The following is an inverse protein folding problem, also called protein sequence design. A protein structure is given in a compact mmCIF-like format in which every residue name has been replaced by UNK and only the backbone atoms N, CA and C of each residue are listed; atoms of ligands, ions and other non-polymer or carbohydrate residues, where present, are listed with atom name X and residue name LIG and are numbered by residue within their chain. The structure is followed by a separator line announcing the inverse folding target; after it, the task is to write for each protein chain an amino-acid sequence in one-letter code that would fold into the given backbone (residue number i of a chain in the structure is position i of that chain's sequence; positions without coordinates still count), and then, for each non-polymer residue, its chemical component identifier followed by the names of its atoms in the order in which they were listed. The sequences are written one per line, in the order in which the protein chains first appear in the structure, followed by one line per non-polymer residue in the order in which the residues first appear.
data_IF_501959788993
#
_entry.id   IF_501959788993
#
_cell.length_a   1.000
_cell.length_b   1.000
_cell.length_c   1.000
_cell.angle_alpha   90.00
_cell.angle_beta   90.00
_cell.angle_gamma   90.00
#
_symmetry.space_group_name_H-M   'P 1'
#
loop_
_entity.id
_entity.type
_entity.pdbx_description
1 polymer ?
#
# COMPACT_ATOMS: atom_id res chain seq x y z
N UNK A 1 46.23 -40.09 11.87
CA UNK A 1 44.98 -39.66 12.25
C UNK A 1 44.28 -39.26 11.51
N UNK A 2 43.25 -39.48 11.01
CA UNK A 2 42.12 -38.99 9.53
C UNK A 2 41.55 -37.81 10.31
N UNK A 3 41.58 -36.33 10.32
CA UNK A 3 40.32 -35.49 9.63
C UNK A 3 39.78 -35.55 8.76
N UNK A 4 38.39 -35.58 9.13
CA UNK A 4 37.30 -35.95 8.23
C UNK A 4 36.72 -34.35 7.50
N UNK A 5 36.04 -34.35 6.69
CA UNK A 5 35.12 -33.81 5.95
C UNK A 5 35.21 -32.11 6.41
N UNK A 6 36.02 -31.19 5.56
CA UNK A 6 34.89 -29.87 4.84
C UNK A 6 34.10 -29.68 4.22
N UNK A 7 33.19 -30.56 4.01
CA UNK A 7 31.88 -29.46 2.83
C UNK A 7 31.62 -28.46 3.40
N UNK A 8 31.72 -27.17 3.19
CA UNK A 8 31.50 -25.84 3.62
C UNK A 8 30.04 -25.57 2.34
N UNK A 9 29.48 -25.86 2.85
CA UNK A 9 28.21 -25.72 1.78
C UNK A 9 27.49 -24.40 2.50
N UNK A 10 28.11 -23.34 1.83
CA UNK A 10 27.40 -21.75 2.19
C UNK A 10 25.95 -21.37 1.53
N UNK A 11 25.15 -22.08 2.24
CA UNK A 11 23.86 -21.82 2.30
C UNK A 11 23.44 -20.67 3.05
N UNK A 12 23.76 -19.35 2.40
CA UNK A 12 23.15 -18.07 2.66
C UNK A 12 24.09 -16.75 2.29
N UNK A 13 23.19 -16.86 0.82
CA UNK A 13 22.68 -16.36 -0.03
C UNK A 13 21.38 -15.74 0.36
N UNK A 14 20.91 -14.99 1.42
CA UNK A 14 19.79 -14.15 2.33
C UNK A 14 20.44 -12.82 1.80
N UNK A 15 21.21 -12.54 0.95
CA UNK A 15 21.38 -10.97 0.55
C UNK A 15 19.65 -10.11 1.06
N UNK A 16 19.77 -9.99 2.51
CA UNK A 16 19.32 -8.95 3.15
C UNK A 16 19.41 -7.53 2.56
N UNK A 17 19.38 -7.34 1.21
CA UNK A 17 19.34 -5.67 0.62
C UNK A 17 18.67 -5.31 0.95
N UNK A 18 18.97 -3.95 2.21
CA UNK A 18 18.68 -3.41 3.30
C UNK A 18 17.00 -3.23 2.93
N UNK A 19 16.43 -4.53 3.39
CA UNK A 19 14.89 -4.16 3.15
C UNK A 19 14.53 -2.98 4.19
N UNK A 20 13.64 -2.39 3.26
CA UNK A 20 12.97 -1.06 4.04
C UNK A 20 11.78 -1.47 5.08
N UNK A 21 12.47 -1.31 6.28
CA UNK A 21 11.52 -1.74 7.29
C UNK A 21 9.96 -2.33 7.18
N UNK A 22 9.40 -1.04 6.68
CA UNK A 22 7.99 -1.20 6.19
C UNK A 22 7.07 -2.01 5.08
N UNK A 23 8.06 -3.16 4.71
CA UNK A 23 7.31 -4.21 3.62
C UNK A 23 8.13 -5.71 3.86
N UNK A 24 6.70 -6.06 3.16
CA UNK A 24 6.86 -8.00 3.42
C UNK A 24 6.54 -8.43 2.11
N UNK A 25 6.88 -9.79 1.93
CA UNK A 25 6.67 -10.63 1.10
C UNK A 25 5.01 -10.84 0.42
N UNK A 26 4.78 -10.83 -0.42
CA UNK A 26 3.93 -11.28 -0.99
C UNK A 26 2.93 -12.39 -0.33
N UNK A 27 1.81 -12.46 0.30
CA UNK A 27 0.87 -13.49 0.35
C UNK A 27 -0.38 -13.37 -0.53
N UNK A 28 -1.28 -14.51 -0.40
CA UNK A 28 -2.24 -14.67 -1.04
C UNK A 28 -3.21 -13.53 -0.83
N UNK A 29 -4.05 -13.02 -1.53
CA UNK A 29 -5.02 -11.34 -1.86
C UNK A 29 -6.27 -11.96 -0.30
N UNK A 30 -6.69 -13.09 -0.45
CA UNK A 30 -7.55 -13.53 0.57
C UNK A 30 -7.02 -13.65 2.34
N UNK A 31 -5.93 -13.37 2.34
CA UNK A 31 -5.16 -13.54 3.47
C UNK A 31 -4.38 -12.01 3.61
N UNK A 32 -4.43 -11.37 2.99
CA UNK A 32 -4.00 -9.90 3.14
C UNK A 32 -5.24 -8.93 3.83
N UNK A 33 -4.68 -8.34 5.23
CA UNK A 33 -5.10 -7.27 6.24
C UNK A 33 -4.70 -6.01 5.79
N UNK A 34 -5.58 -5.41 5.64
CA UNK A 34 -5.31 -3.77 5.84
C UNK A 34 -5.69 -2.75 7.21
N UNK A 35 -4.86 -2.27 8.20
CA UNK A 35 -5.49 -1.83 9.37
C UNK A 35 -5.30 0.01 8.86
N UNK A 36 -6.62 0.79 8.48
CA UNK A 36 -6.95 2.11 8.32
C UNK A 36 -7.43 2.85 9.58
N UNK A 37 -6.51 3.75 10.41
CA UNK A 37 -7.52 4.37 10.89
C UNK A 37 -8.02 3.88 12.14
N UNK A 38 -7.78 2.48 12.65
CA UNK A 38 -7.92 1.68 13.27
C UNK A 38 -8.99 0.63 13.01
N UNK A 39 -9.55 0.88 11.84
CA UNK A 39 -10.14 -0.47 10.88
C UNK A 39 -9.78 -1.18 9.99
N UNK A 40 -10.03 -2.73 9.97
CA UNK A 40 -9.92 -3.59 9.69
C UNK A 40 -10.22 -3.68 7.99
N UNK A 41 -9.31 -3.87 7.10
CA UNK A 41 -10.02 -4.20 5.66
C UNK A 41 -9.72 -5.12 5.23
N UNK A 42 -10.91 -5.95 4.40
CA UNK A 42 -10.23 -7.55 3.72
C UNK A 42 -10.45 -7.39 2.81
N UNK A 43 -10.05 -8.54 1.88
CA UNK A 43 -10.14 -8.50 0.12
C UNK A 43 -11.53 -8.71 -0.27
N UNK A 44 -12.65 -8.98 0.70
CA UNK A 44 -14.09 -9.19 0.07
C UNK A 44 -14.59 -7.34 0.13
N UNK A 45 -14.42 -6.51 0.81
CA UNK A 45 -14.22 -5.35 0.78
C UNK A 45 -13.77 -4.38 -0.76
N UNK A 46 -13.13 -4.84 -1.39
CA UNK A 46 -12.17 -4.03 -2.39
C UNK A 46 -12.42 -5.22 -3.44
N UNK A 47 -12.88 -6.38 -3.62
CA UNK A 47 -12.93 -7.35 -4.42
C UNK A 47 -13.18 -6.82 -6.04
N UNK A 48 -14.54 -6.18 -5.68
CA UNK A 48 -15.19 -6.17 -6.98
C UNK A 48 -14.69 -4.37 -7.94
N UNK A 49 -13.91 -3.68 -7.03
CA UNK A 49 -13.04 -2.56 -7.40
C UNK A 49 -11.72 -3.39 -7.79
N UNK A 50 -10.93 -3.78 -7.67
CA UNK A 50 -9.74 -4.83 -7.62
C UNK A 50 -10.27 -5.32 -8.82
N UNK A 51 -11.56 -6.00 -9.37
CA UNK A 51 -11.59 -6.88 -10.57
C UNK A 51 -11.64 -5.59 -11.55
N UNK A 52 -12.73 -4.85 -11.37
CA UNK A 52 -12.77 -3.26 -12.33
C UNK A 52 -10.91 -3.00 -12.63
N UNK A 53 -10.26 -2.60 -11.79
CA UNK A 53 -8.81 -2.10 -11.56
C UNK A 53 -8.18 -2.87 -12.54
N UNK A 54 -7.94 -4.33 -12.70
CA UNK A 54 -7.30 -5.35 -13.35
C UNK A 54 -8.17 -5.39 -14.76
N UNK A 55 -8.97 -4.50 -14.89
CA UNK A 55 -9.85 -4.91 -16.24
C UNK A 55 -9.04 -3.18 -17.07
N UNK A 56 -8.70 -2.13 -16.38
CA UNK A 56 -8.36 -1.03 -16.95
C UNK A 56 -7.18 -1.08 -16.86
N UNK A 57 -6.23 -1.56 -16.43
CA UNK A 57 -4.62 -2.43 -16.11
C UNK A 57 -4.23 -2.98 -17.42
N UNK A 58 -5.40 -3.43 -17.93
CA UNK A 58 -4.77 -4.93 -19.35
C UNK A 58 -5.40 -3.62 -20.49
N UNK A 59 -6.13 -2.80 -20.04
CA UNK A 59 -6.50 -2.35 -21.34
C UNK A 59 -6.54 -0.89 -21.79
N UNK A 60 -5.42 -0.20 -20.95
CA UNK A 60 -5.21 1.31 -20.69
C UNK A 60 -4.21 1.14 -20.18
N UNK A 61 -3.38 2.28 -21.15
CA UNK A 61 -1.97 3.11 -20.43
C UNK A 61 -1.99 3.68 -19.54
N UNK A 62 -1.82 3.05 -18.42
CA UNK A 62 -2.04 3.50 -17.02
C UNK A 62 -0.32 4.37 -16.70
N UNK A 63 -0.59 5.40 -16.35
CA UNK A 63 0.25 6.03 -15.57
C UNK A 63 0.64 5.95 -14.16
N UNK A 64 1.98 5.01 -14.32
CA UNK A 64 2.19 4.83 -12.60
C UNK A 64 2.55 5.52 -11.80
N UNK A 65 1.92 5.51 -10.43
CA UNK A 65 2.61 6.23 -9.44
C UNK A 65 3.78 6.24 -9.57
N UNK A 66 4.71 7.72 -9.22
CA UNK A 66 6.08 7.59 -9.50
C UNK A 66 6.79 7.39 -7.94
N UNK A 67 7.33 6.49 -8.45
CA UNK A 67 8.37 5.93 -7.34
C UNK A 67 8.85 6.54 -6.01
N UNK A 68 9.77 7.25 -6.50
CA UNK A 68 10.03 8.55 -5.56
C UNK A 68 9.16 9.27 -4.50
N UNK A 69 7.93 9.16 -5.43
CA UNK A 69 6.72 10.37 -4.18
C UNK A 69 6.22 8.73 -3.65
N UNK A 70 6.04 7.82 -4.15
CA UNK A 70 5.96 6.63 -3.26
C UNK A 70 6.68 5.87 -2.12
N UNK A 71 8.08 6.09 -2.28
CA UNK A 71 9.14 5.91 -1.08
C UNK A 71 8.90 7.17 -0.18
N UNK A 72 8.82 8.55 -0.19
CA UNK A 72 8.82 9.87 0.44
C UNK A 72 7.34 9.79 1.42
N UNK A 73 6.24 8.89 0.66
CA UNK A 73 5.30 8.60 1.88
C UNK A 73 5.66 7.54 2.63
N UNK A 74 5.70 6.27 2.22
CA UNK A 74 6.10 5.25 2.95
C UNK A 74 7.30 5.31 4.29
N UNK A 75 8.08 6.12 3.67
CA UNK A 75 9.48 6.70 4.42
C UNK A 75 8.92 7.59 5.80
N UNK A 76 8.15 8.70 5.43
CA UNK A 76 7.63 9.45 6.69
C UNK A 76 6.46 8.92 7.05
N UNK A 77 6.01 8.07 7.27
CA UNK A 77 5.12 6.85 7.82
C UNK A 77 6.29 6.02 8.87
N UNK A 78 5.92 5.88 9.98
CA UNK A 78 6.49 5.14 11.00
C UNK A 78 7.46 4.38 10.08
N UNK A 79 8.86 4.36 9.77
CA UNK A 79 9.49 2.74 9.39
C UNK A 79 9.33 1.65 9.92
N UNK A 80 8.85 1.43 11.28
CA UNK A 80 8.59 0.07 12.07
C UNK A 80 7.52 -0.70 11.75
N UNK A 81 6.87 0.11 11.31
CA UNK A 81 5.46 -0.27 10.91
C UNK A 81 5.45 -1.16 9.58
N UNK A 82 4.98 -2.57 9.57
CA UNK A 82 5.39 -2.74 8.05
C UNK A 82 3.37 -2.28 7.50
N UNK A 83 3.78 -1.95 6.29
CA UNK A 83 3.25 -1.11 5.59
C UNK A 83 2.65 -1.22 4.21
N UNK A 84 3.24 -2.78 3.48
CA UNK A 84 3.37 -2.83 1.87
C UNK A 84 3.40 -4.36 1.83
N UNK A 85 3.04 -5.16 1.27
CA UNK A 85 3.69 -6.11 0.66
C UNK A 85 4.18 -6.11 -0.63
N UNK A 86 5.27 -6.39 -0.81
CA UNK A 86 6.23 -5.96 -2.01
C UNK A 86 7.58 -7.24 -1.55
N UNK A 87 7.69 -7.99 -3.15
CA UNK A 87 8.94 -8.60 -2.88
C UNK A 87 9.78 -7.64 -3.76
N UNK A 88 9.84 -6.37 -4.39
CA UNK A 88 10.49 -5.43 -4.83
C UNK A 88 11.03 -5.77 -6.30
N UNK A 89 10.06 -6.92 -7.16
CA UNK A 89 10.25 -7.43 -8.46
C UNK A 89 8.99 -6.09 -9.12
N UNK A 90 8.30 -5.23 -8.70
CA UNK A 90 7.28 -4.22 -8.91
C UNK A 90 8.15 -3.68 -10.09
N UNK A 91 7.80 -3.43 -11.32
CA UNK A 91 8.08 -2.49 -12.32
C UNK A 91 7.30 -1.03 -11.82
N UNK A 92 6.28 -1.36 -11.57
CA UNK A 92 5.22 0.26 -11.67
C UNK A 92 4.00 -0.32 -10.30
N UNK A 93 3.72 0.84 -9.51
CA UNK A 93 2.50 0.64 -8.82
C UNK A 93 1.51 1.91 -9.12
N UNK A 94 0.08 1.04 -8.98
CA UNK A 94 -0.70 1.89 -9.40
C UNK A 94 -2.21 1.83 -8.60
N UNK A 95 -2.18 3.71 -8.28
CA UNK A 95 -3.41 4.12 -7.53
C UNK A 95 -4.26 3.77 -8.04
N UNK A 96 -5.62 3.28 -6.87
CA UNK A 96 -6.91 2.86 -7.46
C UNK A 96 -7.79 3.23 -5.93
N UNK A 97 -8.87 4.20 -6.41
CA UNK A 97 -10.06 4.66 -5.72
C UNK A 97 -10.91 3.41 -4.97
N UNK A 98 -11.43 3.28 -4.18
CA UNK A 98 -12.35 1.85 -3.53
C UNK A 98 -13.80 3.49 -3.00
N UNK A 99 -14.37 3.55 -4.27
CA UNK A 99 -15.44 4.63 -4.05
C UNK A 99 -16.29 4.18 -2.58
N UNK A 100 -16.76 3.06 -2.69
CA UNK A 100 -17.57 2.15 -1.31
C UNK A 100 -17.14 2.29 0.04
N UNK A 101 -15.84 2.84 0.34
CA UNK A 101 -15.24 3.05 0.92
C UNK A 101 -15.43 4.57 2.12
N UNK A 102 -14.78 5.80 0.87
CA UNK A 102 -14.89 7.05 1.01
C UNK A 102 -16.30 7.62 1.87
N UNK A 103 -15.79 8.16 2.83
CA UNK A 103 -16.23 9.12 4.08
C UNK A 103 -16.13 10.45 3.69
N UNK A 104 -17.05 10.88 4.41
CA UNK A 104 -17.25 12.40 4.36
C UNK A 104 -17.75 12.66 5.57
N UNK A 105 -17.04 13.36 6.55
CA UNK A 105 -16.91 13.91 8.57
C UNK A 105 -17.73 15.38 8.24
N UNK A 106 -18.71 15.58 8.21
CA UNK A 106 -18.83 17.53 8.27
C UNK A 106 -19.17 17.86 10.35
N UNK A 107 -18.01 18.77 10.27
CA UNK A 107 -18.07 19.41 11.33
C UNK A 107 -18.49 20.54 11.28
N UNK A 108 -18.17 21.48 12.33
CA UNK A 108 -18.77 22.58 12.55
C UNK A 108 -18.30 24.22 11.74
N UNK A 109 -16.97 23.25 11.17
CA UNK A 109 -15.90 24.70 10.76
C UNK A 109 -15.59 24.01 9.32
N UNK A 110 -15.18 22.69 9.02
CA UNK A 110 -15.28 22.18 8.22
C UNK A 110 -15.95 20.56 7.78
N UNK A 111 -15.46 20.13 6.49
CA UNK A 111 -15.95 19.05 6.16
C UNK A 111 -14.64 17.94 5.92
N UNK A 112 -14.33 16.72 6.06
CA UNK A 112 -13.19 16.38 6.17
C UNK A 112 -13.91 14.85 5.34
N UNK A 113 -12.92 14.93 3.98
CA UNK A 113 -12.90 13.72 3.21
C UNK A 113 -11.80 13.08 3.23
N UNK A 114 -12.34 11.25 3.26
CA UNK A 114 -11.20 10.20 3.27
C UNK A 114 -11.06 9.17 2.30
N UNK A 115 -10.84 9.25 1.44
CA UNK A 115 -10.84 8.38 0.34
C UNK A 115 -9.68 7.32 0.43
N UNK A 116 -10.35 5.79 0.42
CA UNK A 116 -9.41 4.76 0.60
C UNK A 116 -8.93 4.43 -1.04
N UNK A 117 -7.76 4.20 -1.37
CA UNK A 117 -7.44 3.90 -2.30
C UNK A 117 -6.34 2.50 -1.86
N UNK A 118 -6.55 1.63 -3.32
CA UNK A 118 -5.69 0.23 -2.95
C UNK A 118 -3.97 0.55 -4.11
N UNK A 119 -3.25 0.13 -3.40
CA UNK A 119 -2.06 0.33 -4.42
C UNK A 119 -1.46 -1.14 -5.38
N UNK A 120 -2.04 -1.41 -6.66
CA UNK A 120 -1.89 -2.18 -7.32
C UNK A 120 -0.39 -2.18 -8.21
N UNK A 121 0.63 -3.65 -7.89
CA UNK A 121 1.45 -3.78 -8.76
C UNK A 121 1.29 -4.17 -9.89
N UNK A 122 2.26 -3.76 -10.94
CA UNK A 122 2.13 -4.51 -12.10
C UNK A 122 1.37 -5.75 -13.01
N UNK A 123 1.83 -6.50 -11.75
CA UNK A 123 1.08 -8.32 -11.80
C UNK A 123 -0.33 -8.06 -11.41
N UNK A 124 -0.87 -7.04 -10.71
CA UNK A 124 -2.29 -7.10 -10.24
C UNK A 124 -2.38 -7.21 -8.78
N UNK A 125 -1.11 -7.47 -7.75
CA UNK A 125 -1.73 -7.77 -6.48
C UNK A 125 -2.02 -6.60 -5.69
N UNK A 126 -2.31 -6.34 -4.58
CA UNK A 126 -2.48 -5.52 -4.03
C UNK A 126 -1.36 -5.11 -2.86
N UNK A 127 -0.84 -4.42 -3.36
CA UNK A 127 0.76 -3.92 -2.48
C UNK A 127 0.35 -3.00 -1.35
N UNK A 128 -0.60 -2.52 -0.88
CA UNK A 128 -0.99 -1.37 -0.06
C UNK A 128 -2.19 -0.54 0.10
N UNK A 129 -2.74 -0.14 0.84
CA UNK A 129 -3.74 0.37 1.49
C UNK A 129 -3.62 2.22 1.89
N UNK A 130 -4.12 2.88 0.95
CA UNK A 130 -3.58 4.54 1.27
C UNK A 130 -4.79 4.96 1.42
N UNK A 131 -4.96 5.84 2.49
CA UNK A 131 -5.87 7.29 2.79
C UNK A 131 -5.66 8.40 2.45
N UNK A 132 -6.42 8.82 1.38
CA UNK A 132 -6.37 10.37 0.97
C UNK A 132 -7.11 11.16 1.83
N UNK A 133 -6.72 12.35 2.40
CA UNK A 133 -8.04 13.06 3.39
C UNK A 133 -7.50 14.39 2.43
N UNK A 134 -8.74 15.32 2.47
CA UNK A 134 -9.04 16.91 2.35
C UNK A 134 -9.77 17.18 3.44
N UNK A 135 -9.12 18.41 3.88
CA UNK A 135 -10.34 19.48 4.67
C UNK A 135 -10.77 20.12 3.42
N UNK A 136 -12.29 20.87 3.99
CA UNK A 136 -12.78 21.93 2.86
C UNK A 136 -13.60 22.33 4.63
N UNK A 137 -13.15 24.11 4.01
CA UNK A 137 -14.20 25.19 5.14
C UNK A 137 -15.53 24.50 4.53
N UNK A 138 -16.28 25.39 5.72
CA UNK A 138 -17.92 25.44 4.98
C UNK A 138 -18.09 26.18 4.34
N UNK A 139 -17.40 27.58 4.04
CA UNK A 139 -17.01 28.16 2.93
C UNK A 139 -16.66 27.97 1.76
N UNK A 140 -16.29 26.10 1.47
CA UNK A 140 -15.57 26.26 0.17
C UNK A 140 -14.17 26.54 -0.69
N UNK A 141 -13.48 26.68 0.45
CA UNK A 141 -11.99 26.84 0.43
C UNK A 141 -11.51 25.90 0.98
N UNK A 142 -10.48 25.08 0.39
CA UNK A 142 -9.57 24.26 0.84
C UNK A 142 -9.02 24.99 2.12
N UNK A 143 -8.46 24.47 3.43
CA UNK A 143 -8.31 25.18 4.28
C UNK A 143 -6.60 24.67 4.47
N UNK A 144 -6.06 23.47 3.46
CA UNK A 144 -5.12 22.91 3.96
C UNK A 144 -4.76 22.02 2.36
N UNK A 145 -3.25 21.56 2.43
CA UNK A 145 -3.27 20.77 1.34
C UNK A 145 -3.86 18.94 1.50
N UNK A 146 -4.45 18.29 0.45
CA UNK A 146 -4.36 16.97 0.87
C UNK A 146 -3.12 16.04 1.62
N UNK A 147 -3.35 15.06 2.44
CA UNK A 147 -2.40 14.45 2.92
C UNK A 147 -2.95 12.77 2.81
N UNK A 148 -1.70 12.19 2.29
CA UNK A 148 -1.46 10.95 2.23
C UNK A 148 -1.45 10.21 3.91
N UNK A 149 -2.06 9.37 4.37
CA UNK A 149 -2.08 8.24 4.93
C UNK A 149 -1.76 6.57 4.87
N UNK A 150 -0.74 5.85 5.15
CA UNK A 150 -0.33 4.87 4.75
C UNK A 150 -1.02 3.84 6.02
N UNK A 151 -1.87 2.89 5.30
CA UNK A 151 -2.28 1.87 6.53
C UNK A 151 -1.47 0.92 6.76
N UNK A 152 -1.06 0.59 7.96
CA UNK A 152 -0.49 -0.72 8.38
C UNK A 152 -0.89 -2.18 7.61
N UNK A 153 -0.39 -3.50 7.31
CA UNK A 153 -0.69 -4.45 7.39
C UNK A 153 -1.31 -5.27 8.53
N UNK A 154 -1.78 -6.56 8.81
CA UNK A 154 -2.02 -7.16 9.58
C UNK A 154 -1.66 -8.63 8.61
N UNK A 155 -1.25 -9.47 9.00
CA UNK A 155 -0.91 -11.17 8.81
C UNK A 155 -1.56 -11.87 9.68
#
# INVERSE_FOLDING_TARGET
MRFSNLAIIIYAARFISAASNYKTAHIGEERKGFICNGEYFYEAQYREVRTQALKVMKNSDMTAFPAGELEKIFEAEQPERLMMYDNGDAKGHYLFLIPSLTRVQTRRSYSLESQFNFLLDDSGRVCAFMVWKKKTATRGKSTEEPTYEVCSISS
#
